data_IF_129143203027
#
_entry.id   IF_129143203027
#
_cell.length_a   1.000
_cell.length_b   1.000
_cell.length_c   1.000
_cell.angle_alpha   90.00
_cell.angle_beta   90.00
_cell.angle_gamma   90.00
#
_symmetry.space_group_name_H-M   'P 1'
#
loop_
_entity.id
_entity.type
_entity.pdbx_description
1 polymer ?
#
# COMPACT_ATOMS: atom_id res chain seq x y z
N UNK A 1 -36.88 -7.41 0.83
CA UNK A 1 -35.92 -8.85 1.08
C UNK A 1 -34.64 -8.12 2.37
N UNK A 2 -35.06 -8.41 3.34
CA UNK A 2 -34.02 -7.74 4.44
C UNK A 2 -34.83 -9.24 5.71
N UNK A 3 -33.80 -9.76 5.33
CA UNK A 3 -33.84 -11.39 5.99
C UNK A 3 -32.62 -11.07 7.58
N UNK A 4 -32.89 -10.94 8.81
CA UNK A 4 -32.51 -11.63 9.75
C UNK A 4 -30.88 -11.39 10.22
N UNK A 5 -29.96 -10.19 10.89
CA UNK A 5 -30.57 -10.51 12.56
C UNK A 5 -29.30 -11.74 12.41
N UNK A 6 -27.99 -11.40 13.02
CA UNK A 6 -26.99 -12.26 13.89
C UNK A 6 -26.15 -11.04 14.99
N UNK A 7 -27.00 -10.68 16.55
CA UNK A 7 -26.20 -9.81 16.57
C UNK A 7 -25.51 -11.21 18.06
N UNK A 8 -23.84 -11.37 17.79
CA UNK A 8 -23.56 -12.80 18.81
C UNK A 8 -22.10 -12.41 18.33
N UNK A 9 -21.40 -12.82 19.30
CA UNK A 9 -19.56 -13.45 19.25
C UNK A 9 -18.31 -12.00 19.65
N UNK A 10 -18.73 -10.99 20.25
CA UNK A 10 -17.64 -10.31 20.35
C UNK A 10 -16.77 -10.92 22.04
N UNK A 11 -17.13 -12.71 22.84
CA UNK A 11 -17.09 -12.54 23.74
C UNK A 11 -16.37 -13.74 23.77
N UNK A 12 -14.94 -14.67 24.06
CA UNK A 12 -14.62 -15.83 24.23
C UNK A 12 -13.76 -16.56 23.38
N UNK A 13 -12.72 -16.32 22.80
CA UNK A 13 -11.60 -17.04 23.00
C UNK A 13 -10.02 -16.35 23.17
N UNK A 14 -9.64 -16.80 24.42
CA UNK A 14 -8.54 -16.75 25.29
C UNK A 14 -8.31 -17.41 26.08
N UNK A 15 -7.89 -18.78 25.42
CA UNK A 15 -7.28 -20.03 26.48
C UNK A 15 -6.05 -20.67 25.34
N UNK A 16 -5.02 -20.89 25.72
CA UNK A 16 -3.85 -21.89 25.58
C UNK A 16 -3.34 -22.50 24.05
N UNK A 17 -1.98 -21.88 23.86
CA UNK A 17 -0.88 -22.73 23.84
C UNK A 17 0.21 -21.76 23.18
N UNK A 18 1.10 -20.83 23.92
CA UNK A 18 2.20 -21.71 24.19
C UNK A 18 3.28 -21.81 23.10
N UNK A 19 4.21 -20.73 22.64
CA UNK A 19 4.85 -20.88 21.33
C UNK A 19 4.94 -19.19 20.95
N UNK A 20 5.69 -18.20 21.06
CA UNK A 20 6.17 -17.36 20.17
C UNK A 20 6.78 -18.04 18.84
N UNK A 21 5.90 -18.79 17.76
CA UNK A 21 5.35 -18.84 16.96
C UNK A 21 5.93 -17.57 15.92
N UNK A 22 7.70 -17.88 15.72
CA UNK A 22 8.14 -16.75 14.71
C UNK A 22 7.44 -17.34 13.18
N UNK A 23 6.16 -16.65 13.13
CA UNK A 23 5.38 -16.06 11.76
C UNK A 23 5.44 -14.84 11.46
N UNK A 24 7.39 -14.30 11.76
CA UNK A 24 7.62 -13.52 11.26
C UNK A 24 8.29 -13.62 9.71
N UNK A 25 6.97 -14.24 8.88
CA UNK A 25 7.25 -13.99 7.51
C UNK A 25 7.49 -12.29 7.08
N UNK A 26 8.51 -11.99 6.57
CA UNK A 26 8.96 -10.85 6.33
C UNK A 26 8.49 -9.30 6.65
N UNK A 27 8.19 -8.91 7.60
CA UNK A 27 7.38 -7.78 7.74
C UNK A 27 8.70 -6.28 6.65
N UNK A 28 9.89 -6.77 6.56
CA UNK A 28 10.45 -5.92 5.83
C UNK A 28 10.23 -5.64 4.26
N UNK A 29 8.97 -6.06 4.10
CA UNK A 29 8.62 -6.00 2.22
C UNK A 29 7.44 -4.77 1.93
N UNK A 30 6.95 -4.30 2.89
CA UNK A 30 5.99 -3.28 2.68
C UNK A 30 6.68 -1.93 2.45
N UNK A 31 7.51 -1.55 3.41
CA UNK A 31 8.97 -0.58 3.77
C UNK A 31 9.60 -0.34 2.65
N UNK A 32 10.52 -1.42 2.46
CA UNK A 32 11.38 -1.36 1.25
C UNK A 32 10.74 -0.91 0.13
N UNK A 33 9.40 -1.46 -0.15
CA UNK A 33 8.69 -0.93 -1.24
C UNK A 33 8.04 0.42 -1.14
N UNK A 34 7.51 0.61 -0.17
CA UNK A 34 7.53 2.15 0.16
C UNK A 34 8.48 2.90 -0.27
N UNK A 35 9.54 2.80 0.33
CA UNK A 35 10.68 3.48 0.39
C UNK A 35 11.50 3.85 -1.53
N UNK A 36 11.47 2.52 -2.37
CA UNK A 36 11.47 2.68 -3.95
C UNK A 36 10.25 3.10 -4.60
N UNK A 37 9.49 3.45 -4.07
CA UNK A 37 7.99 3.91 -4.37
C UNK A 37 8.18 6.01 -4.17
N UNK A 38 8.38 5.92 -2.99
CA UNK A 38 8.72 7.15 -2.53
C UNK A 38 9.61 8.03 -3.58
N UNK A 39 11.09 7.43 -3.18
CA UNK A 39 12.08 7.71 -4.04
C UNK A 39 12.08 7.96 -5.56
N UNK A 40 11.64 6.88 -6.34
CA UNK A 40 10.65 7.26 -7.95
C UNK A 40 9.67 8.49 -7.62
N UNK A 41 8.80 8.72 -7.13
CA UNK A 41 7.68 9.91 -6.83
C UNK A 41 8.42 11.05 -6.54
N UNK A 42 9.81 10.97 -5.90
CA UNK A 42 10.31 12.51 -5.66
C UNK A 42 11.02 12.98 -6.84
N UNK A 43 11.74 11.73 -7.58
CA UNK A 43 12.50 11.91 -8.94
C UNK A 43 12.17 12.52 -9.93
N UNK A 44 10.23 11.83 -10.01
CA UNK A 44 9.64 12.11 -11.17
C UNK A 44 9.33 13.60 -11.13
N UNK A 45 9.17 14.25 -12.52
CA UNK A 45 9.22 15.84 -12.89
C UNK A 45 7.97 15.83 -13.94
N UNK A 46 7.19 16.64 -13.85
CA UNK A 46 5.97 16.89 -15.08
C UNK A 46 6.36 17.44 -15.69
N UNK A 47 7.79 17.75 -16.00
CA UNK A 47 8.57 18.78 -17.36
C UNK A 47 9.59 17.95 -17.66
N UNK A 48 10.13 16.59 -17.49
CA UNK A 48 11.00 16.09 -17.68
C UNK A 48 10.37 14.66 -17.78
N UNK A 49 9.72 14.13 -17.19
CA UNK A 49 9.28 12.80 -16.63
C UNK A 49 8.69 12.36 -18.12
N UNK A 50 9.11 11.09 -18.57
CA UNK A 50 8.23 10.31 -19.60
C UNK A 50 6.97 9.17 -19.10
N UNK A 51 6.02 9.33 -19.93
CA UNK A 51 5.12 8.41 -19.66
C UNK A 51 5.63 6.63 -19.08
N UNK A 52 6.59 6.09 -19.33
CA UNK A 52 7.76 4.93 -18.84
C UNK A 52 8.04 4.95 -17.44
N UNK A 53 8.64 6.35 -17.25
CA UNK A 53 8.53 6.73 -15.65
C UNK A 53 7.42 6.62 -14.97
N UNK A 54 6.57 7.41 -15.33
CA UNK A 54 5.35 7.54 -14.77
C UNK A 54 4.66 6.57 -14.67
N UNK A 55 4.49 6.06 -15.67
CA UNK A 55 3.86 3.85 -15.26
C UNK A 55 4.64 3.24 -14.35
N UNK A 56 5.96 3.11 -14.25
CA UNK A 56 6.55 2.26 -13.67
C UNK A 56 5.97 2.91 -11.71
N UNK A 57 6.49 4.61 -11.52
CA UNK A 57 5.58 4.43 -10.41
C UNK A 57 4.69 4.43 -10.32
N UNK A 58 3.44 4.70 -11.09
CA UNK A 58 1.87 3.83 -10.23
C UNK A 58 2.01 2.32 -10.36
N UNK A 59 2.71 1.84 -10.76
CA UNK A 59 2.71 0.17 -10.77
C UNK A 59 3.37 0.13 -9.39
N UNK A 60 4.84 0.28 -8.88
CA UNK A 60 5.64 0.15 -7.92
C UNK A 60 4.11 0.74 -6.60
N UNK A 61 4.14 2.05 -6.96
CA UNK A 61 3.00 2.71 -5.89
C UNK A 61 2.20 1.63 -5.48
N UNK A 62 1.08 1.18 -6.43
CA UNK A 62 0.48 0.24 -6.44
C UNK A 62 0.45 -1.10 -5.59
N UNK A 63 1.53 -1.60 -5.95
CA UNK A 63 2.24 -3.10 -5.18
C UNK A 63 2.76 -2.60 -4.17
N UNK A 64 2.73 -1.46 -3.58
CA UNK A 64 3.33 -1.65 -2.20
C UNK A 64 2.20 -1.09 -0.89
N UNK A 65 1.15 -0.79 -1.96
CA UNK A 65 -0.37 0.04 -1.02
C UNK A 65 -0.78 -1.88 -0.99
N UNK A 66 -0.85 -2.86 -1.92
CA UNK A 66 -1.47 -3.53 -1.92
C UNK A 66 -0.74 -4.47 -0.60
N UNK A 67 0.40 -4.42 -0.73
CA UNK A 67 1.67 -5.15 0.41
C UNK A 67 0.93 -4.47 2.09
N UNK A 68 0.98 -3.22 2.01
CA UNK A 68 0.90 -2.75 3.28
C UNK A 68 -0.40 -2.74 3.88
N UNK A 69 -1.55 -2.71 2.68
CA UNK A 69 -3.02 -3.23 3.43
C UNK A 69 -2.94 -5.28 3.96
N UNK A 70 -2.28 -5.77 2.61
CA UNK A 70 -2.04 -7.37 3.58
C UNK A 70 -1.66 -7.08 5.34
N UNK A 71 -0.29 -6.60 4.89
CA UNK A 71 0.32 -6.10 6.23
C UNK A 71 -0.08 -5.52 7.20
N UNK A 72 -1.54 -4.97 7.30
CA UNK A 72 -2.49 -4.53 7.71
C UNK A 72 -1.22 -3.34 8.57
N UNK A 73 -0.47 -2.33 7.92
CA UNK A 73 1.03 -1.38 8.32
C UNK A 73 0.11 -0.07 7.66
N UNK A 74 -1.00 0.46 8.59
CA UNK A 74 -1.67 1.85 8.32
C UNK A 74 -0.47 2.95 7.75
N UNK A 75 0.45 3.24 8.25
CA UNK A 75 1.31 4.29 7.78
C UNK A 75 1.95 4.02 6.37
N UNK A 76 2.11 3.03 6.29
CA UNK A 76 3.04 2.07 5.30
C UNK A 76 1.67 2.36 3.99
N UNK A 77 0.34 2.27 4.09
CA UNK A 77 -0.80 2.47 3.33
C UNK A 77 -0.98 4.08 3.38
N UNK A 78 -0.83 4.82 3.87
CA UNK A 78 -0.75 6.32 3.54
C UNK A 78 0.35 6.88 2.97
N UNK A 79 1.36 6.36 3.05
CA UNK A 79 2.83 6.62 1.99
C UNK A 79 2.51 6.01 0.79
N UNK A 80 2.29 5.12 0.66
CA UNK A 80 1.57 4.40 -0.72
C UNK A 80 0.87 5.15 -0.97
N UNK A 81 -0.16 5.56 -0.77
CA UNK A 81 -1.42 6.29 -1.37
C UNK A 81 -0.96 7.92 -1.49
N UNK A 82 -0.33 8.34 -1.11
CA UNK A 82 0.08 9.89 -1.33
C UNK A 82 1.19 9.88 -2.70
N UNK A 83 2.11 9.00 -2.59
CA UNK A 83 3.26 8.57 -3.32
C UNK A 83 2.25 8.37 -4.95
N UNK A 84 1.56 7.22 -4.89
CA UNK A 84 0.58 7.01 -6.14
C UNK A 84 -0.18 8.09 -6.58
N UNK A 85 -0.54 9.19 -5.58
CA UNK A 85 -1.60 10.33 -6.05
C UNK A 85 -0.96 11.17 -7.09
N UNK A 86 0.71 11.19 -5.78
CA UNK A 86 1.49 11.96 -6.85
C UNK A 86 2.05 11.79 -8.35
N UNK A 87 2.21 10.66 -8.50
CA UNK A 87 2.56 10.07 -9.80
C UNK A 87 1.17 9.90 -10.65
N UNK A 88 -0.10 9.65 -10.07
CA UNK A 88 -0.92 9.59 -11.20
C UNK A 88 -1.04 11.52 -11.58
N UNK A 89 -1.09 12.45 -10.26
CA UNK A 89 -1.27 13.64 -11.23
C UNK A 89 0.10 14.09 -12.19
N UNK A 90 1.07 13.57 -11.70
CA UNK A 90 1.79 13.73 -12.89
C UNK A 90 1.78 12.87 -14.35
N UNK A 91 1.46 11.79 -14.64
CA UNK A 91 0.88 10.82 -15.77
C UNK A 91 0.06 12.26 -16.38
N UNK A 92 -0.85 12.75 -15.76
CA UNK A 92 -2.25 13.12 -15.94
C UNK A 92 -1.92 15.01 -16.67
N UNK A 93 -0.55 14.90 -16.22
CA UNK A 93 -0.05 16.41 -16.42
C UNK A 93 0.65 16.25 -18.11
N UNK A 94 0.94 14.95 -18.47
CA UNK A 94 1.76 14.38 -19.31
C UNK A 94 0.94 14.30 -20.40
N UNK A 95 0.00 13.33 -20.16
CA UNK A 95 -1.22 13.42 -21.10
C UNK A 95 -2.00 14.42 -21.38
N UNK A 96 -1.83 15.93 -20.86
CA UNK A 96 -2.59 16.73 -20.83
C UNK A 96 -2.29 18.20 -21.71
N UNK A 97 -0.96 17.60 -22.23
CA UNK A 97 0.50 18.49 -23.54
C UNK A 97 0.17 17.94 -24.52
#
# INVERSE_FOLDING_TARGET
MTKYLYPFLCVFALASQEGHAQNAAPKASCEALIDACRDISVSLNVNNANPDECQECISKCSKAKELCFEETNDKGLESASASHMNCANICKGLLSK
#
